data_IF_587892709214
#
_entry.id   IF_587892709214
#
_cell.length_a   1.000
_cell.length_b   1.000
_cell.length_c   1.000
_cell.angle_alpha   90.00
_cell.angle_beta   90.00
_cell.angle_gamma   90.00
#
_symmetry.space_group_name_H-M   'P 1'
#
loop_
_entity.id
_entity.type
_entity.pdbx_description
1 polymer ?
#
# COMPACT_ATOMS: atom_id res chain seq x y z
N UNK A 1 46.74 57.53 0.54
CA UNK A 1 45.67 57.00 -0.17
C UNK A 1 45.15 55.15 0.62
N UNK A 2 44.42 55.20 1.31
CA UNK A 2 44.40 53.53 2.36
C UNK A 2 43.28 52.93 1.48
N UNK A 3 43.88 51.97 0.61
CA UNK A 3 42.78 50.82 -0.04
C UNK A 3 41.97 49.86 0.87
N UNK A 4 40.55 50.07 0.40
CA UNK A 4 39.70 49.03 1.21
C UNK A 4 39.41 48.18 0.78
N UNK A 5 39.80 47.18 0.80
CA UNK A 5 39.89 45.58 0.68
C UNK A 5 38.41 45.07 1.01
N UNK A 6 37.42 44.96 -0.20
CA UNK A 6 35.90 44.53 -0.30
C UNK A 6 35.96 42.81 -0.06
N UNK A 7 36.01 42.01 0.88
CA UNK A 7 35.76 40.81 1.08
C UNK A 7 33.97 40.37 0.77
N UNK A 8 34.09 39.97 -0.07
CA UNK A 8 33.12 39.52 -0.63
C UNK A 8 32.15 38.13 0.01
N UNK A 9 31.72 37.85 1.17
CA UNK A 9 31.26 36.70 1.44
C UNK A 9 29.99 36.17 0.53
N UNK A 10 30.70 35.21 -0.41
CA UNK A 10 29.59 34.21 -0.96
C UNK A 10 28.88 33.05 0.09
N UNK A 11 27.56 33.87 0.83
CA UNK A 11 26.45 32.91 1.36
C UNK A 11 26.22 32.16 0.19
N UNK A 12 26.70 30.19 0.26
CA UNK A 12 25.79 29.65 -0.49
C UNK A 12 24.27 29.11 -0.04
N UNK A 13 23.12 29.38 -0.53
CA UNK A 13 21.74 29.35 -0.20
C UNK A 13 21.62 27.66 -0.68
N UNK A 14 21.77 26.62 0.55
CA UNK A 14 21.23 25.70 0.59
C UNK A 14 19.65 25.48 -0.10
N UNK A 15 19.20 25.44 -1.23
CA UNK A 15 17.59 25.27 -0.83
C UNK A 15 17.11 24.24 -1.12
N UNK A 16 16.73 23.87 -0.12
CA UNK A 16 16.06 22.33 0.30
C UNK A 16 14.97 22.64 -0.09
N UNK A 17 14.43 22.32 -1.29
CA UNK A 17 13.13 21.60 -2.15
C UNK A 17 12.24 20.81 -1.22
N UNK A 18 11.11 21.99 -0.56
CA UNK A 18 9.92 21.38 -0.04
C UNK A 18 9.22 20.83 -1.15
N UNK A 19 9.94 19.33 -1.27
CA UNK A 19 8.55 19.16 -2.00
C UNK A 19 7.26 18.26 -1.70
N UNK A 20 6.26 19.36 -1.98
CA UNK A 20 5.03 18.63 -1.34
C UNK A 20 4.71 17.31 -1.78
N UNK A 21 4.53 16.43 -1.03
CA UNK A 21 4.54 14.63 -1.09
C UNK A 21 2.66 15.23 -1.99
N UNK A 22 2.96 15.01 -3.30
CA UNK A 22 1.35 14.47 -4.33
C UNK A 22 0.82 13.22 -3.70
N UNK A 23 -0.06 13.27 -3.61
CA UNK A 23 -1.18 12.07 -3.62
C UNK A 23 -0.63 10.98 -4.72
N UNK A 24 -0.81 10.05 -4.35
CA UNK A 24 -0.51 8.38 -5.08
C UNK A 24 -1.45 9.01 -6.50
N UNK A 25 -0.53 8.90 -7.61
CA UNK A 25 -1.18 8.47 -8.97
C UNK A 25 -0.29 8.08 -10.07
N UNK A 26 -1.05 6.71 -10.68
CA UNK A 26 -0.42 6.14 -11.31
C UNK A 26 0.33 6.48 -12.79
N UNK A 27 1.14 5.94 -12.55
CA UNK A 27 3.18 6.96 -13.77
C UNK A 27 3.52 7.86 -12.83
N UNK A 28 3.32 8.07 -11.63
CA UNK A 28 4.18 9.07 -11.02
C UNK A 28 4.58 7.86 -9.40
N UNK A 29 5.56 8.46 -9.18
CA UNK A 29 6.86 8.44 -8.24
C UNK A 29 5.71 7.95 -7.11
N UNK A 30 5.87 6.74 -6.52
CA UNK A 30 5.58 6.58 -5.53
C UNK A 30 5.62 7.55 -4.34
N UNK A 31 4.74 8.05 -2.96
CA UNK A 31 4.67 8.54 -2.35
C UNK A 31 5.87 8.33 -1.18
N UNK A 32 6.67 8.91 -0.77
CA UNK A 32 7.20 8.34 0.31
C UNK A 32 6.55 8.26 1.57
N UNK A 33 7.15 7.16 2.78
CA UNK A 33 6.63 7.08 3.75
C UNK A 33 7.26 5.84 4.76
N UNK A 34 7.18 6.12 6.16
CA UNK A 34 7.83 5.39 6.80
C UNK A 34 6.62 4.74 7.99
N UNK A 35 6.55 3.42 7.76
CA UNK A 35 5.91 3.01 8.76
C UNK A 35 6.13 1.62 9.59
N UNK A 36 5.39 1.63 10.90
CA UNK A 36 6.25 0.04 11.58
C UNK A 36 5.51 -0.92 11.14
N UNK A 37 5.88 -1.92 11.38
CA UNK A 37 5.37 -3.23 11.36
C UNK A 37 4.56 -3.68 12.77
N UNK A 38 4.01 -4.70 12.96
CA UNK A 38 3.64 -5.34 14.48
C UNK A 38 4.94 -5.56 15.22
N UNK A 39 6.06 -5.62 14.84
CA UNK A 39 6.97 -6.15 15.72
C UNK A 39 8.13 -5.04 15.45
N UNK A 40 7.19 -3.40 15.40
CA UNK A 40 8.06 -2.75 15.46
C UNK A 40 9.29 -2.14 14.70
N UNK A 41 9.99 -2.80 13.75
CA UNK A 41 10.61 -2.77 12.80
C UNK A 41 10.08 -1.53 11.60
N UNK A 42 10.64 -0.62 11.62
CA UNK A 42 10.26 0.48 10.47
C UNK A 42 10.42 -0.48 8.99
N UNK A 43 9.57 0.51 8.03
CA UNK A 43 9.60 -0.11 6.51
C UNK A 43 9.44 1.56 6.20
N UNK A 44 10.56 1.47 4.97
CA UNK A 44 10.43 3.05 4.17
C UNK A 44 10.25 2.35 2.64
N UNK A 45 9.11 2.76 2.29
CA UNK A 45 8.94 2.35 0.79
C UNK A 45 10.11 2.84 -0.03
N UNK A 46 11.11 3.43 -0.16
CA UNK A 46 12.23 3.39 -0.52
C UNK A 46 13.21 2.57 -0.51
N UNK A 47 13.22 1.65 0.69
CA UNK A 47 14.15 0.37 1.31
C UNK A 47 13.74 -0.90 0.04
N UNK A 48 12.56 -1.02 -0.46
CA UNK A 48 11.72 -1.76 -1.70
C UNK A 48 12.41 -1.59 -3.17
N UNK A 49 13.39 -0.89 -3.72
CA UNK A 49 13.94 0.28 -4.90
C UNK A 49 14.36 -1.25 -5.35
N UNK A 50 13.78 -1.61 -6.80
CA UNK A 50 14.47 -2.71 -7.27
C UNK A 50 13.57 -4.04 -7.32
N UNK A 51 12.68 -3.45 -6.02
CA UNK A 51 11.29 -4.53 -6.69
C UNK A 51 10.19 -4.57 -6.62
N UNK A 52 9.08 -5.25 -7.05
CA UNK A 52 7.53 -4.99 -7.03
C UNK A 52 6.74 -4.87 -5.52
N UNK A 53 6.33 -3.96 -5.22
CA UNK A 53 5.99 -3.74 -4.09
C UNK A 53 3.92 -3.73 -3.93
N UNK A 54 3.33 -4.91 -3.49
CA UNK A 54 1.96 -4.41 -2.99
C UNK A 54 1.76 -3.89 -1.36
N UNK A 55 1.10 -2.96 -1.59
CA UNK A 55 0.43 -2.17 -0.52
C UNK A 55 -1.42 -2.50 -0.74
N UNK A 56 -1.38 -2.69 0.46
CA UNK A 56 -3.33 -3.85 0.95
C UNK A 56 -3.78 -3.33 1.49
N UNK A 57 -4.90 -2.18 1.71
CA UNK A 57 -5.66 -1.87 3.02
C UNK A 57 -6.25 -2.45 3.10
N UNK A 58 -6.17 -3.04 4.40
CA UNK A 58 -7.16 -4.21 5.33
C UNK A 58 -7.90 -4.02 6.21
N UNK A 59 -9.03 -4.67 6.56
CA UNK A 59 -9.34 -4.74 7.58
C UNK A 59 -10.27 -5.75 7.87
N UNK A 60 -9.70 -7.56 8.47
CA UNK A 60 -10.21 -8.45 9.06
C UNK A 60 -11.65 -8.92 9.01
N UNK A 61 -12.18 -7.43 9.46
CA UNK A 61 -13.62 -7.40 10.10
C UNK A 61 -14.31 -7.23 8.54
N UNK A 62 -13.84 -6.89 8.22
CA UNK A 62 -14.87 -5.90 6.85
C UNK A 62 -15.14 -7.66 5.86
N UNK A 63 -16.97 -6.93 5.13
CA UNK A 63 -17.38 -8.75 4.88
C UNK A 63 -16.61 -8.98 3.26
N UNK A 64 -16.03 -7.86 2.87
CA UNK A 64 -15.15 -7.71 1.38
C UNK A 64 -14.16 -7.99 1.68
N UNK A 65 -13.52 -8.15 2.87
CA UNK A 65 -11.97 -8.54 3.29
C UNK A 65 -12.36 -10.13 3.41
N UNK A 66 -13.58 -10.51 4.20
CA UNK A 66 -13.63 -11.70 4.49
C UNK A 66 -13.57 -12.28 3.32
N UNK A 67 -14.30 -12.43 2.29
CA UNK A 67 -14.56 -13.30 1.29
C UNK A 67 -13.65 -13.40 0.08
N UNK A 68 -12.68 -12.65 0.72
CA UNK A 68 -10.75 -12.97 -0.42
C UNK A 68 -9.97 -13.99 0.54
N UNK A 69 -10.24 -13.97 2.58
CA UNK A 69 -9.44 -14.19 3.03
C UNK A 69 -10.23 -15.58 3.63
N UNK A 70 -11.62 -15.08 3.41
CA UNK A 70 -11.99 -17.41 4.15
C UNK A 70 -11.96 -17.88 2.69
N UNK A 71 -11.59 -17.18 1.33
CA UNK A 71 -11.64 -18.54 0.01
C UNK A 71 -10.19 -18.53 -0.03
N UNK A 72 -9.31 -18.37 0.68
CA UNK A 72 -7.87 -18.37 0.25
C UNK A 72 -7.50 -17.55 -0.65
N UNK A 73 -8.62 -17.05 -1.66
CA UNK A 73 -8.02 -16.06 -2.60
C UNK A 73 -7.07 -14.97 -2.16
N UNK A 74 -7.48 -14.21 -1.37
CA UNK A 74 -5.81 -13.38 -0.79
C UNK A 74 -4.42 -14.66 -0.60
N UNK A 75 -4.72 -15.10 0.13
CA UNK A 75 -3.41 -15.88 0.69
C UNK A 75 -2.28 -16.58 -0.22
N UNK A 76 -3.60 -16.97 -1.43
CA UNK A 76 -2.95 -17.73 -2.70
C UNK A 76 -2.13 -16.65 -3.32
N UNK A 77 -2.69 -15.32 -3.81
CA UNK A 77 -2.03 -14.38 -4.54
C UNK A 77 -1.22 -13.86 -3.69
N UNK A 78 -0.81 -13.60 -2.60
CA UNK A 78 0.28 -13.04 -1.30
C UNK A 78 1.13 -14.58 -1.40
N UNK A 79 0.66 -15.45 -1.50
CA UNK A 79 1.71 -16.49 -1.46
C UNK A 79 2.25 -16.77 -2.59
N UNK A 80 1.57 -16.84 -3.72
CA UNK A 80 2.42 -16.53 -5.25
C UNK A 80 3.76 -15.20 -5.73
N UNK A 81 2.74 -14.40 -5.16
CA UNK A 81 3.88 -12.96 -5.31
C UNK A 81 4.72 -12.71 -4.47
N UNK A 82 4.68 -13.32 -3.31
CA UNK A 82 5.70 -13.03 -2.38
C UNK A 82 7.17 -14.04 -2.46
N UNK A 83 6.64 -15.17 -3.11
CA UNK A 83 7.79 -16.60 -3.52
C UNK A 83 8.57 -15.96 -5.42
N UNK A 84 7.73 -14.72 -5.88
CA UNK A 84 8.42 -14.39 -7.01
C UNK A 84 9.43 -13.14 -6.66
N UNK A 85 9.29 -13.18 -5.38
CA UNK A 85 10.02 -11.82 -4.14
C UNK A 85 9.54 -10.38 -4.74
N UNK A 86 7.78 -10.42 -4.69
CA UNK A 86 7.27 -9.04 -4.60
C UNK A 86 7.18 -9.20 -3.02
N UNK A 87 7.19 -7.64 -2.92
CA UNK A 87 6.77 -7.12 -1.10
C UNK A 87 6.00 -6.69 -1.09
N UNK A 88 4.86 -7.60 0.00
CA UNK A 88 3.14 -7.54 -0.03
C UNK A 88 2.92 -6.73 1.82
N UNK A 89 3.02 -5.66 1.68
CA UNK A 89 2.32 -5.02 2.87
C UNK A 89 1.08 -4.59 3.21
N UNK A 90 0.68 -5.65 3.99
CA UNK A 90 -1.14 -5.39 4.38
C UNK A 90 -0.89 -4.01 5.81
N UNK A 91 -1.79 -3.08 5.52
CA UNK A 91 -1.81 -1.86 6.30
C UNK A 91 -3.02 -1.38 6.70
N UNK A 92 -3.09 -1.33 7.70
CA UNK A 92 -4.58 -0.45 8.26
C UNK A 92 -3.78 1.35 8.61
N UNK A 93 -4.54 1.49 8.27
CA UNK A 93 -5.25 3.35 8.37
C UNK A 93 -6.12 3.48 9.61
N UNK A 94 -6.80 2.98 9.93
CA UNK A 94 -7.90 3.00 10.63
C UNK A 94 -7.67 3.28 12.24
N UNK A 95 -8.45 4.94 12.54
CA UNK A 95 -8.29 4.89 13.92
C UNK A 95 -8.12 4.52 15.49
N UNK A 96 -7.45 4.54 15.94
CA UNK A 96 -7.23 3.66 17.49
C UNK A 96 -8.59 3.41 17.96
N UNK A 97 -8.88 2.26 18.29
CA UNK A 97 -10.44 2.13 18.95
C UNK A 97 -11.38 2.04 17.91
N UNK A 98 -11.34 2.35 16.56
CA UNK A 98 -12.23 2.12 15.43
C UNK A 98 -12.16 0.53 15.13
N UNK A 99 -12.99 0.30 14.19
CA UNK A 99 -13.30 -1.30 13.86
C UNK A 99 -12.04 -1.48 12.79
N UNK A 100 -10.93 -2.26 12.49
CA UNK A 100 -10.18 -2.86 11.92
C UNK A 100 -8.69 -2.34 12.53
N UNK A 101 -8.63 -1.30 13.65
CA UNK A 101 -7.18 -0.91 14.31
C UNK A 101 -7.53 -2.44 15.66
N UNK A 102 -7.13 -3.11 15.09
CA UNK A 102 -6.58 -4.57 16.35
C UNK A 102 -5.38 -4.27 17.57
N UNK A 103 -5.39 -4.84 18.17
CA UNK A 103 -3.96 -4.71 19.71
C UNK A 103 -3.34 -5.98 19.00
N UNK A 104 -2.20 -6.09 19.10
CA UNK A 104 -0.89 -6.71 18.90
C UNK A 104 -2.09 -8.32 18.60
N UNK A 105 -2.25 -8.67 19.90
CA UNK A 105 -2.48 -10.09 19.92
C UNK A 105 -4.23 -10.20 19.31
N UNK A 106 -4.95 -9.75 19.29
CA UNK A 106 -5.73 -9.56 18.32
C UNK A 106 -5.97 -10.07 16.19
N UNK A 107 -4.69 -9.00 16.03
CA UNK A 107 -4.16 -9.43 14.91
C UNK A 107 -3.41 -10.61 14.90
N UNK A 108 -2.44 -10.99 15.58
CA UNK A 108 -1.69 -11.92 15.38
C UNK A 108 -2.53 -13.60 15.60
N UNK A 109 -3.81 -13.37 16.14
CA UNK A 109 -5.10 -14.54 15.96
C UNK A 109 -5.33 -14.44 14.67
N UNK A 110 -6.13 -12.99 14.25
CA UNK A 110 -7.00 -12.95 13.06
C UNK A 110 -5.64 -13.45 11.88
N UNK A 111 -4.37 -12.88 11.94
CA UNK A 111 -3.30 -13.40 10.69
C UNK A 111 -2.94 -14.75 10.94
N UNK A 112 -3.02 -15.63 12.04
CA UNK A 112 -3.38 -16.94 12.12
C UNK A 112 -4.18 -17.65 11.92
N UNK A 113 -5.84 -17.02 12.03
CA UNK A 113 -7.33 -18.06 11.73
C UNK A 113 -6.81 -17.68 10.31
N UNK A 114 -6.84 -16.44 9.72
CA UNK A 114 -6.77 -16.31 7.81
C UNK A 114 -5.61 -16.85 7.52
N UNK A 115 -4.69 -17.48 8.04
CA UNK A 115 -2.98 -18.07 7.41
C UNK A 115 -2.94 -16.84 6.60
N UNK A 116 -2.55 -15.73 6.81
CA UNK A 116 -2.21 -14.65 5.81
C UNK A 116 -0.73 -14.67 5.42
N UNK A 117 0.05 -14.55 4.51
CA UNK A 117 1.08 -14.56 3.97
C UNK A 117 1.93 -13.22 3.19
N UNK A 118 1.16 -12.01 3.89
CA UNK A 118 1.75 -11.17 3.91
C UNK A 118 3.38 -10.74 3.81
N UNK A 119 4.48 -10.01 3.22
CA UNK A 119 5.64 -9.69 4.30
C UNK A 119 5.80 -9.39 5.28
N UNK A 120 4.56 -8.14 5.38
CA UNK A 120 4.81 -7.64 6.79
C UNK A 120 3.34 -6.72 6.93
N UNK A 121 3.23 -6.56 7.98
CA UNK A 121 1.55 -5.57 8.21
C UNK A 121 1.97 -4.69 9.28
N UNK A 122 1.91 -3.40 8.80
CA UNK A 122 2.19 -1.87 8.63
C UNK A 122 0.65 -1.39 9.54
N UNK A 123 1.00 -0.22 10.04
CA UNK A 123 0.64 0.29 11.63
C UNK A 123 0.60 1.98 10.65
N UNK A 124 -0.32 2.39 10.47
CA UNK A 124 -0.15 3.82 10.08
C UNK A 124 -1.36 4.47 10.53
N UNK A 125 -0.66 4.58 12.19
CA UNK A 125 -1.52 5.49 13.22
C UNK A 125 -2.33 6.85 13.15
N UNK A 126 -1.70 7.49 12.11
CA UNK A 126 -2.13 8.77 11.61
C UNK A 126 -3.35 8.96 10.85
N UNK A 127 -2.92 7.56 9.91
CA UNK A 127 -4.24 7.40 8.48
C UNK A 127 -3.38 7.94 7.64
N UNK A 128 -2.55 8.78 7.89
CA UNK A 128 -1.98 9.91 6.43
C UNK A 128 -1.09 9.02 5.96
N UNK A 129 -0.17 7.74 5.68
CA UNK A 129 -0.23 7.04 4.55
C UNK A 129 -1.67 6.51 3.76
N UNK A 130 -2.22 6.16 4.53
CA UNK A 130 -3.81 6.02 3.56
C UNK A 130 -4.66 7.23 3.04
N UNK A 131 -4.90 8.12 3.51
CA UNK A 131 -4.60 9.60 2.80
C UNK A 131 -3.71 9.67 1.43
N UNK A 132 -2.41 9.81 2.12
CA UNK A 132 -1.39 9.79 0.94
C UNK A 132 -1.82 9.13 -0.56
N UNK A 133 -1.90 7.44 -0.46
CA UNK A 133 -2.33 6.87 -1.22
C UNK A 133 -3.92 6.75 -1.41
N UNK A 134 -4.35 7.45 -1.44
CA UNK A 134 -5.85 7.85 -2.02
C UNK A 134 -6.42 6.53 -1.18
N UNK A 135 -6.19 5.54 -0.43
CA UNK A 135 -7.14 4.23 0.24
C UNK A 135 -8.12 4.72 0.80
N UNK A 136 -9.66 4.27 0.48
CA UNK A 136 -10.70 5.17 1.08
C UNK A 136 -11.30 3.62 1.56
N UNK A 137 -11.72 2.11 1.43
CA UNK A 137 -12.30 1.33 1.63
C UNK A 137 -10.93 0.39 2.04
N UNK A 138 -11.65 -1.10 2.34
CA UNK A 138 -11.04 -2.15 2.61
C UNK A 138 -11.59 -3.49 1.85
N UNK A 139 -10.98 -4.20 1.23
CA UNK A 139 -9.53 -4.03 0.41
C UNK A 139 -9.17 -3.05 -0.69
N UNK A 140 -8.05 -2.00 -0.65
CA UNK A 140 -7.86 -1.47 -1.41
C UNK A 140 -6.03 -1.65 -1.84
N UNK A 141 -6.10 -1.35 -3.34
CA UNK A 141 -4.64 -2.04 -3.42
C UNK A 141 -3.90 -1.23 -4.14
N UNK A 142 -2.75 -0.95 -4.05
CA UNK A 142 -1.71 -0.56 -4.78
C UNK A 142 -0.25 -1.24 -5.01
N UNK A 143 0.10 -1.40 -6.26
CA UNK A 143 0.93 -2.08 -7.16
C UNK A 143 2.11 -1.27 -7.69
N UNK A 144 3.73 -1.14 -6.94
CA UNK A 144 4.84 -0.20 -7.35
C UNK A 144 5.54 -1.13 -8.02
N UNK A 145 6.06 -0.59 -9.12
CA UNK A 145 7.17 -1.50 -9.27
C UNK A 145 8.67 -1.07 -9.31
N UNK A 146 9.76 -1.83 -9.77
CA UNK A 146 10.80 -1.39 -9.40
C UNK A 146 11.96 -0.20 -9.65
N UNK A 147 10.68 0.61 -10.29
CA UNK A 147 11.75 2.27 -10.19
C UNK A 147 10.92 3.11 -9.56
N UNK A 148 10.21 2.31 -8.45
CA UNK A 148 9.38 2.75 -7.72
C UNK A 148 7.96 3.74 -7.93
N UNK A 149 7.89 3.77 -9.21
CA UNK A 149 6.66 4.02 -9.39
C UNK A 149 5.32 3.51 -9.39
N UNK A 150 3.69 3.79 -9.56
CA UNK A 150 2.85 3.46 -8.76
C UNK A 150 2.58 3.05 -10.49
N UNK A 151 1.77 1.84 -10.81
CA UNK A 151 1.37 1.21 -11.98
C UNK A 151 0.37 0.72 -11.71
N UNK A 152 -0.31 0.49 -10.62
CA UNK A 152 -1.93 0.01 -10.31
C UNK A 152 -2.37 0.81 -8.82
N UNK A 153 -3.55 1.19 -8.90
CA UNK A 153 -4.32 1.79 -8.06
C UNK A 153 -5.89 1.26 -7.76
N UNK A 154 -6.34 0.67 -7.41
CA UNK A 154 -7.70 0.11 -6.49
C UNK A 154 -8.46 -1.29 -6.18
N UNK A 155 -9.40 -1.51 -6.92
CA UNK A 155 -10.37 -2.69 -6.34
C UNK A 155 -9.29 -3.88 -6.49
N UNK A 156 -8.86 -5.03 -5.76
CA UNK A 156 -8.79 -6.60 -6.26
C UNK A 156 -9.24 -6.93 -7.55
N UNK A 157 -10.39 -6.98 -8.10
CA UNK A 157 -11.28 -7.38 -8.93
C UNK A 157 -12.11 -6.92 -9.27
N UNK A 158 -13.18 -7.18 -10.33
CA UNK A 158 -14.24 -6.27 -10.61
C UNK A 158 -15.50 -6.88 -10.37
N UNK A 159 -15.84 -7.51 -8.94
CA UNK A 159 -16.98 -8.33 -8.42
C UNK A 159 -16.82 -7.35 -7.42
N UNK A 160 -18.15 -6.28 -6.98
CA UNK A 160 -18.26 -6.05 -5.58
C UNK A 160 -18.94 -6.17 -5.05
N UNK A 161 -18.66 -7.61 -4.70
CA UNK A 161 -19.64 -9.02 -3.77
C UNK A 161 -18.67 -8.84 -2.67
N UNK A 162 -19.95 -9.53 -1.72
CA UNK A 162 -19.15 -10.48 -0.94
C UNK A 162 -19.46 -12.12 -0.47
N UNK A 163 -20.00 -12.30 -1.92
CA UNK A 163 -20.13 -13.48 -2.09
C UNK A 163 -18.57 -14.90 -2.08
N UNK A 164 -18.60 -15.21 -1.69
CA UNK A 164 -17.10 -16.47 -1.73
C UNK A 164 -17.04 -16.60 -3.58
N UNK A 165 -18.57 -17.13 -4.09
CA UNK A 165 -19.15 -18.28 -5.16
C UNK A 165 -18.53 -17.28 -6.57
N UNK A 166 -18.38 -15.65 -5.99
CA UNK A 166 -17.93 -14.95 -7.18
C UNK A 166 -16.18 -14.88 -7.34
N UNK A 167 -15.64 -15.07 -6.51
CA UNK A 167 -13.95 -15.34 -6.72
C UNK A 167 -13.90 -15.79 -8.39
N UNK A 168 -14.33 -17.03 -8.58
CA UNK A 168 -13.99 -17.62 -9.86
C UNK A 168 -14.10 -17.34 -10.99
N UNK A 169 -15.14 -16.24 -10.73
CA UNK A 169 -15.72 -15.06 -11.99
C UNK A 169 -15.29 -14.62 -12.32
N UNK A 170 -14.05 -14.04 -11.46
CA UNK A 170 -13.65 -12.31 -10.98
C UNK A 170 -12.73 -12.85 -11.25
N UNK A 171 -12.48 -11.05 -12.51
CA UNK A 171 -11.03 -10.75 -13.19
C UNK A 171 -10.51 -10.04 -12.25
N UNK A 172 -9.08 -10.68 -11.66
CA UNK A 172 -8.31 -9.98 -10.52
C UNK A 172 -7.18 -9.50 -11.50
N UNK A 173 -7.84 -8.28 -10.89
CA UNK A 173 -6.80 -7.17 -11.29
C UNK A 173 -5.11 -6.74 -10.78
N UNK A 174 -5.15 -7.27 -10.00
CA UNK A 174 -3.97 -7.44 -9.06
C UNK A 174 -2.94 -8.46 -9.60
N UNK A 175 -3.20 -9.27 -9.81
CA UNK A 175 -2.94 -10.57 -10.50
C UNK A 175 -2.20 -10.41 -11.59
N UNK A 176 -3.38 -9.73 -12.97
CA UNK A 176 -3.44 -9.68 -14.03
C UNK A 176 -2.07 -8.51 -14.22
N UNK A 177 -2.07 -7.28 -13.37
CA UNK A 177 -0.96 -6.17 -13.41
C UNK A 177 0.15 -6.70 -13.47
N UNK A 178 0.28 -8.01 -12.09
CA UNK A 178 2.13 -8.65 -11.45
C UNK A 178 2.38 -8.74 -12.44
N UNK A 179 1.50 -10.25 -12.76
CA UNK A 179 1.82 -11.08 -14.33
C UNK A 179 2.20 -10.57 -15.73
N UNK A 180 1.59 -9.15 -16.12
CA UNK A 180 1.84 -8.46 -17.58
C UNK A 180 2.91 -7.54 -16.71
N UNK A 181 3.40 -7.02 -16.04
CA UNK A 181 4.23 -6.03 -15.45
C UNK A 181 5.58 -6.84 -15.04
N UNK A 182 5.44 -8.04 -14.37
CA UNK A 182 6.59 -9.13 -14.06
C UNK A 182 7.24 -9.53 -15.75
N UNK A 183 6.86 -9.59 -16.73
CA UNK A 183 6.63 -10.20 -17.63
C UNK A 183 7.30 -9.10 -19.09
N UNK A 184 7.29 -7.82 -18.63
CA UNK A 184 7.82 -6.56 -19.42
C UNK A 184 6.62 -5.98 -20.01
N UNK A 185 5.18 -6.78 -19.89
CA UNK A 185 4.02 -6.20 -20.74
C UNK A 185 3.67 -4.98 -20.27
N UNK A 186 2.38 -4.73 -21.26
CA UNK A 186 1.44 -2.96 -20.12
C UNK A 186 0.64 -3.72 -19.19
N UNK A 187 0.59 -2.71 -18.25
CA UNK A 187 -0.29 -2.81 -17.07
C UNK A 187 -1.74 -2.29 -18.06
N UNK A 188 -2.98 -3.19 -18.63
CA UNK A 188 -4.26 -2.71 -19.14
C UNK A 188 -5.04 -1.95 -18.44
N UNK A 189 -5.30 -2.65 -17.23
CA UNK A 189 -6.24 -1.79 -16.33
C UNK A 189 -5.25 -1.21 -14.71
N UNK A 190 -4.67 -0.33 -15.07
CA UNK A 190 -4.10 0.55 -14.24
C UNK A 190 -4.36 1.03 -12.83
N UNK A 191 -6.09 1.78 -13.23
CA UNK A 191 -6.93 1.71 -12.16
C UNK A 191 -7.79 1.42 -12.30
N UNK A 192 -8.46 1.06 -11.15
CA UNK A 192 -10.06 0.77 -11.32
C UNK A 192 -10.79 1.45 -9.59
N UNK A 193 -11.89 1.75 -9.71
CA UNK A 193 -13.03 1.45 -8.50
C UNK A 193 -13.08 0.97 -7.35
N UNK A 194 -11.95 1.09 -6.17
CA UNK A 194 -12.20 -0.05 -5.06
C UNK A 194 -13.55 -0.02 -4.58
N UNK A 195 -13.65 -1.19 -3.79
CA UNK A 195 -14.87 -1.32 -3.09
C UNK A 195 -14.84 -2.35 -2.06
N UNK A 196 -15.64 -2.17 -0.85
CA UNK A 196 -15.80 -2.69 0.20
C UNK A 196 -15.92 -1.34 1.61
N UNK A 197 -15.39 -1.76 2.95
CA UNK A 197 -15.97 -1.08 3.91
C UNK A 197 -14.80 0.05 3.74
N UNK A 198 -15.50 1.51 4.26
CA UNK A 198 -14.97 2.68 4.34
C UNK A 198 -13.49 2.47 5.69
N UNK A 199 -12.46 2.85 5.05
CA UNK A 199 -11.59 3.41 6.16
C UNK A 199 -11.79 3.81 7.30
N UNK A 200 -11.51 3.68 8.62
CA UNK A 200 -12.14 4.47 9.73
C UNK A 200 -10.30 5.23 10.15
N UNK A 201 -10.84 6.29 9.30
CA UNK A 201 -9.62 7.43 9.34
C UNK A 201 -10.19 8.37 10.91
N UNK A 202 -9.29 8.93 11.40
CA UNK A 202 -9.80 9.29 12.80
C UNK A 202 -10.14 10.94 12.60
N UNK A 203 -10.36 11.56 11.30
CA UNK A 203 -10.58 13.07 11.07
C UNK A 203 -10.94 12.63 9.66
N UNK A 204 -12.12 12.80 9.30
CA UNK A 204 -13.08 13.21 8.12
C UNK A 204 -12.17 14.14 7.17
#
# INVERSE_FOLDING_TARGET
MRKLSIVIALMLFATTAMFASETAKVGSKAPEFTLKDTKGVEHKISDFAGKYVVLEWVNFDCPFVKKHYESENMQNLQREFTKKGVIWLSICSSAKGKQGNFTTAELDKKKKDFKTAETAYLIDESGEVGKLYNAKVTPDMVIINPSQEVIYLGAIDNIPSTDKSDIDKADNYVMQALNSAMNGKTVEVKSSKPYGCGIKYANK
#
